data_IF_510775544645
#
_entry.id   IF_510775544645
#
_cell.length_a   1.000
_cell.length_b   1.000
_cell.length_c   1.000
_cell.angle_alpha   90.00
_cell.angle_beta   90.00
_cell.angle_gamma   90.00
#
_symmetry.space_group_name_H-M   'P 1'
#
loop_
_entity.id
_entity.type
_entity.pdbx_description
1 polymer ?
#
# COMPACT_ATOMS: atom_id res chain seq x y z
N UNK A 1 -27.90 -0.37 -20.29
CA UNK A 1 -27.71 1.01 -18.95
C UNK A 1 -28.01 2.23 -19.77
N UNK A 2 -29.37 2.53 -19.81
CA UNK A 2 -30.03 3.46 -20.50
C UNK A 2 -29.96 5.28 -19.43
N UNK A 3 -29.22 6.00 -20.14
CA UNK A 3 -28.85 7.27 -19.66
C UNK A 3 -29.75 8.15 -19.60
N UNK A 4 -30.72 8.41 -18.28
CA UNK A 4 -31.84 9.43 -18.63
C UNK A 4 -31.40 10.84 -19.81
N UNK A 5 -32.62 11.00 -19.72
CA UNK A 5 -32.60 12.70 -20.94
C UNK A 5 -31.84 13.51 -19.94
N UNK A 6 -31.20 14.23 -20.65
CA UNK A 6 -30.34 15.07 -20.02
C UNK A 6 -28.89 14.69 -19.82
N UNK A 7 -28.39 13.53 -19.80
CA UNK A 7 -27.04 13.23 -19.54
C UNK A 7 -26.05 13.55 -20.12
N UNK A 8 -26.21 14.18 -21.59
CA UNK A 8 -25.53 14.47 -22.87
C UNK A 8 -25.20 16.25 -22.40
N UNK A 9 -26.37 16.67 -21.80
CA UNK A 9 -26.29 17.85 -21.59
C UNK A 9 -25.22 18.22 -19.97
N UNK A 10 -25.40 17.05 -19.28
CA UNK A 10 -24.66 17.11 -17.94
C UNK A 10 -23.04 16.53 -18.22
N UNK A 11 -22.76 15.74 -19.32
CA UNK A 11 -21.74 15.64 -20.01
C UNK A 11 -20.69 16.95 -20.55
N UNK A 12 -21.65 17.37 -21.47
CA UNK A 12 -20.92 18.63 -21.87
C UNK A 12 -20.55 19.87 -20.83
N UNK A 13 -21.44 20.09 -20.02
CA UNK A 13 -21.10 20.95 -19.04
C UNK A 13 -19.82 20.22 -17.91
N UNK A 14 -19.69 19.25 -17.66
CA UNK A 14 -18.60 18.27 -17.13
C UNK A 14 -17.32 18.41 -17.65
N UNK A 15 -17.26 18.68 -19.38
CA UNK A 15 -16.02 18.48 -19.70
C UNK A 15 -15.86 20.07 -19.83
N UNK A 16 -16.47 20.76 -20.02
CA UNK A 16 -16.65 22.63 -19.60
C UNK A 16 -15.59 22.79 -18.14
N UNK A 17 -16.66 22.42 -17.26
CA UNK A 17 -15.91 22.58 -15.91
C UNK A 17 -14.38 21.96 -15.91
N UNK A 18 -14.21 20.83 -16.68
CA UNK A 18 -13.04 19.85 -16.41
C UNK A 18 -11.92 20.62 -17.14
N UNK A 19 -11.96 21.38 -18.44
CA UNK A 19 -11.36 22.03 -18.98
C UNK A 19 -10.60 23.22 -18.62
N UNK A 20 -11.71 23.41 -17.36
CA UNK A 20 -11.25 25.09 -16.78
C UNK A 20 -10.33 24.40 -15.80
N UNK A 21 -10.63 23.41 -14.95
CA UNK A 21 -10.17 22.66 -14.05
C UNK A 21 -8.50 22.31 -14.36
N UNK A 22 -8.33 21.85 -15.37
CA UNK A 22 -7.33 21.42 -16.39
C UNK A 22 -6.51 22.79 -16.61
N UNK A 23 -6.54 23.77 -17.20
CA UNK A 23 -5.92 25.21 -16.89
C UNK A 23 -6.01 25.70 -15.65
N UNK A 24 -6.15 25.23 -14.68
CA UNK A 24 -5.84 26.20 -13.30
C UNK A 24 -4.76 25.23 -13.19
N UNK A 25 -5.18 23.88 -13.05
CA UNK A 25 -3.73 22.92 -12.26
C UNK A 25 -2.72 22.99 -13.38
N UNK A 26 -3.09 23.33 -14.65
CA UNK A 26 -1.15 24.04 -15.42
C UNK A 26 -0.91 25.03 -15.16
N UNK A 27 -1.69 25.68 -14.60
CA UNK A 27 -1.49 27.22 -13.85
C UNK A 27 -0.64 26.84 -12.24
N UNK A 28 -0.75 25.69 -11.81
CA UNK A 28 -0.02 25.02 -10.54
C UNK A 28 -1.21 25.03 -9.58
N UNK A 29 -2.28 25.68 -9.59
CA UNK A 29 -3.43 25.41 -8.57
C UNK A 29 -4.18 24.83 -8.45
N UNK A 30 -3.94 23.13 -7.36
CA UNK A 30 -5.01 22.61 -7.49
C UNK A 30 -6.09 22.72 -6.51
N UNK A 31 -7.22 22.53 -6.67
CA UNK A 31 -8.13 22.58 -5.50
C UNK A 31 -8.74 21.04 -5.10
N UNK A 32 -8.85 20.87 -3.95
CA UNK A 32 -9.45 19.45 -3.73
C UNK A 32 -10.74 19.60 -3.01
N UNK A 33 -11.69 18.34 -3.20
CA UNK A 33 -12.62 18.63 -2.85
C UNK A 33 -12.91 18.90 -1.47
N UNK A 34 -12.16 18.95 -0.41
CA UNK A 34 -12.15 19.16 1.09
C UNK A 34 -11.04 20.28 1.04
N UNK A 35 -11.74 21.50 1.81
CA UNK A 35 -11.33 22.69 1.63
C UNK A 35 -10.11 23.05 2.87
N UNK A 36 -10.22 21.88 3.99
CA UNK A 36 -9.62 21.84 4.83
C UNK A 36 -8.30 21.03 4.38
N UNK A 37 -7.90 20.32 3.24
CA UNK A 37 -7.07 19.68 2.94
C UNK A 37 -6.34 21.13 1.85
N UNK A 38 -6.92 21.96 1.70
CA UNK A 38 -6.08 23.03 0.42
C UNK A 38 -5.09 23.42 1.08
N UNK A 39 -4.29 22.80 1.67
CA UNK A 39 -3.01 23.86 2.67
C UNK A 39 -1.97 23.08 1.31
N UNK A 40 -1.87 24.84 0.56
CA UNK A 40 -0.84 24.30 -0.58
C UNK A 40 0.95 24.40 -0.04
N UNK A 41 1.76 23.63 -0.08
CA UNK A 41 2.95 23.51 0.04
C UNK A 41 3.47 23.47 1.56
N UNK A 42 2.66 23.73 2.95
CA UNK A 42 2.36 23.53 4.36
C UNK A 42 2.81 21.95 5.02
N UNK A 43 2.85 20.91 4.08
CA UNK A 43 2.88 19.78 4.52
C UNK A 43 4.44 19.96 4.50
N UNK A 44 5.28 20.46 5.70
CA UNK A 44 6.73 20.04 6.32
C UNK A 44 7.13 18.69 6.17
N UNK A 45 7.38 18.46 4.61
CA UNK A 45 7.87 16.87 4.10
C UNK A 45 9.61 16.51 5.62
N UNK A 46 8.76 16.28 6.70
CA UNK A 46 10.26 15.75 7.33
C UNK A 46 11.03 14.53 6.82
N UNK A 47 11.98 15.23 6.28
CA UNK A 47 12.58 14.30 5.85
C UNK A 47 12.77 12.98 6.55
N UNK A 48 12.85 12.08 5.74
CA UNK A 48 12.88 10.88 6.79
C UNK A 48 14.42 10.54 6.69
N UNK A 49 15.07 10.71 8.01
CA UNK A 49 16.33 10.21 8.70
C UNK A 49 16.70 8.96 8.18
N UNK A 50 17.11 8.53 7.31
CA UNK A 50 18.14 7.12 7.03
C UNK A 50 18.95 7.15 7.05
N UNK A 51 19.24 7.15 8.80
CA UNK A 51 20.87 7.02 9.35
C UNK A 51 21.53 6.18 8.44
N UNK A 52 22.51 6.60 7.83
CA UNK A 52 23.95 6.08 7.30
C UNK A 52 24.46 6.70 8.34
N UNK A 53 24.87 5.46 9.00
CA UNK A 53 25.97 5.81 10.03
C UNK A 53 26.50 4.43 10.06
N UNK A 54 28.15 5.06 9.16
CA UNK A 54 28.94 3.84 8.60
C UNK A 54 30.38 3.77 9.82
N UNK A 55 30.61 2.23 9.71
CA UNK A 55 31.85 1.85 9.64
C UNK A 55 32.31 0.76 10.54
N UNK A 56 32.94 -0.29 9.48
CA UNK A 56 33.91 -1.13 10.09
C UNK A 56 33.52 -2.84 10.00
N UNK A 57 33.88 -3.70 9.07
CA UNK A 57 34.35 -4.62 9.27
C UNK A 57 34.39 -6.12 7.97
N UNK A 58 35.80 -5.45 7.10
CA UNK A 58 35.88 -6.30 5.64
C UNK A 58 36.21 -7.58 5.95
N UNK A 59 35.74 -8.36 5.43
CA UNK A 59 35.98 -9.47 4.65
C UNK A 59 35.40 -10.50 3.26
N UNK A 60 36.08 -10.25 2.18
CA UNK A 60 35.50 -10.36 0.97
C UNK A 60 34.95 -11.82 0.99
N UNK A 61 33.68 -12.83 0.59
CA UNK A 61 33.65 -13.72 -0.70
C UNK A 61 31.95 -13.96 -1.06
N UNK A 62 31.94 -13.46 -2.68
CA UNK A 62 31.09 -14.20 -3.56
C UNK A 62 29.54 -13.95 -3.43
N UNK A 63 29.43 -13.47 -4.58
CA UNK A 63 28.07 -13.22 -5.29
C UNK A 63 27.84 -14.18 -5.64
N UNK A 64 26.37 -14.59 -4.32
CA UNK A 64 25.09 -15.11 -4.89
C UNK A 64 23.73 -13.82 -5.32
N UNK A 65 22.98 -13.92 -5.88
CA UNK A 65 21.29 -13.20 -5.46
C UNK A 65 21.46 -13.00 -4.57
N UNK A 66 21.03 -12.35 -3.53
CA UNK A 66 21.10 -11.92 -2.41
C UNK A 66 19.61 -12.28 -2.06
N UNK A 67 18.62 -12.80 -1.85
CA UNK A 67 17.53 -13.58 -1.40
C UNK A 67 17.70 -12.23 -0.18
N UNK A 68 16.93 -11.17 -0.21
CA UNK A 68 17.29 -9.91 1.05
C UNK A 68 16.62 -10.44 1.89
N UNK A 69 17.49 -10.48 2.92
CA UNK A 69 16.81 -11.11 4.37
C UNK A 69 15.98 -10.76 4.85
N UNK A 70 14.78 -11.29 4.88
CA UNK A 70 13.41 -11.08 5.60
C UNK A 70 13.64 -11.12 6.71
N UNK A 71 13.58 -9.92 7.34
CA UNK A 71 13.69 -9.96 9.14
C UNK A 71 12.01 -11.03 9.62
N UNK A 72 12.50 -12.34 9.64
CA UNK A 72 11.12 -13.28 10.04
C UNK A 72 10.71 -12.69 11.46
N UNK A 73 9.23 -12.29 11.26
CA UNK A 73 8.57 -11.76 13.06
C UNK A 73 7.85 -13.07 13.73
N UNK A 74 8.06 -13.22 14.80
CA UNK A 74 7.72 -14.11 15.66
C UNK A 74 5.99 -13.87 15.22
N UNK A 75 5.13 -15.07 15.00
CA UNK A 75 4.07 -14.93 15.19
C UNK A 75 3.16 -14.92 15.78
N UNK A 76 2.43 -13.69 16.00
CA UNK A 76 1.66 -13.15 17.38
C UNK A 76 0.37 -14.45 17.61
N UNK A 77 0.10 -14.30 19.19
CA UNK A 77 -1.36 -15.51 19.39
C UNK A 77 -2.01 -14.67 19.41
N UNK A 78 -2.38 -13.47 19.50
CA UNK A 78 -3.94 -13.16 19.50
C UNK A 78 -4.33 -12.86 18.36
N UNK A 79 -5.65 -13.10 17.72
CA UNK A 79 -6.00 -12.78 16.51
C UNK A 79 -5.71 -11.31 16.05
N UNK A 80 -6.43 -10.54 16.80
CA UNK A 80 -5.89 -8.57 16.33
C UNK A 80 -4.83 -8.57 16.28
N UNK A 81 -3.57 -9.41 16.78
CA UNK A 81 -2.44 -9.20 16.45
C UNK A 81 -2.07 -9.94 15.31
N UNK A 82 -2.76 -11.11 15.10
CA UNK A 82 -2.53 -11.38 13.87
C UNK A 82 -2.86 -10.68 12.29
N UNK A 83 -3.68 -10.17 12.69
CA UNK A 83 -4.65 -9.44 11.49
C UNK A 83 -3.63 -8.07 11.50
N UNK A 84 -3.18 -7.70 12.43
CA UNK A 84 -2.21 -6.03 12.13
C UNK A 84 -1.09 -6.53 11.84
N UNK A 85 -0.21 -8.11 12.29
CA UNK A 85 0.73 -8.20 11.65
C UNK A 85 1.20 -8.08 10.37
N UNK A 86 -0.06 -9.18 9.71
CA UNK A 86 -0.32 -9.63 8.43
C UNK A 86 -0.54 -8.32 7.10
N UNK A 87 -1.26 -7.39 8.30
CA UNK A 87 -1.20 -6.20 7.49
C UNK A 87 0.11 -5.21 7.16
N UNK A 88 0.73 -5.09 8.08
CA UNK A 88 2.03 -4.55 8.00
C UNK A 88 3.18 -5.05 7.57
N UNK A 89 2.87 -6.59 6.94
CA UNK A 89 3.87 -7.04 6.07
C UNK A 89 3.20 -6.62 4.23
N UNK A 90 2.40 -6.59 4.44
CA UNK A 90 1.67 -6.40 2.98
C UNK A 90 1.81 -4.64 2.90
N UNK A 91 1.80 -4.37 3.76
CA UNK A 91 2.17 -2.29 3.31
C UNK A 91 3.51 -2.08 3.55
N UNK A 92 4.46 -2.74 4.41
CA UNK A 92 5.72 -2.85 4.34
C UNK A 92 6.72 -3.47 2.42
N UNK A 93 5.66 -4.57 2.08
CA UNK A 93 6.27 -5.00 1.34
C UNK A 93 6.34 -4.23 0.04
N UNK A 94 5.63 -3.27 -0.39
CA UNK A 94 4.89 -2.00 -1.49
C UNK A 94 4.80 -2.69 -2.85
N UNK A 95 4.68 -4.51 -3.05
CA UNK A 95 4.63 -5.23 -4.20
C UNK A 95 3.20 -6.18 -3.50
N UNK A 96 2.48 -6.88 -4.98
CA UNK A 96 1.98 -8.30 -4.80
C UNK A 96 2.37 -8.88 -4.03
N UNK A 97 2.28 -9.85 -3.23
CA UNK A 97 2.95 -10.92 -2.29
C UNK A 97 2.27 -12.18 -2.32
N UNK A 98 2.48 -13.46 -2.34
CA UNK A 98 1.96 -14.84 -2.75
C UNK A 98 1.58 -15.32 -1.38
N UNK A 99 1.22 -16.59 -1.06
CA UNK A 99 0.91 -16.38 0.28
C UNK A 99 2.33 -17.02 0.65
N UNK A 100 2.97 -17.76 -0.13
CA UNK A 100 4.19 -18.02 0.23
C UNK A 100 5.41 -17.23 0.80
N UNK A 101 5.12 -16.22 0.14
CA UNK A 101 5.92 -15.26 0.03
C UNK A 101 6.03 -14.55 1.22
N UNK A 102 4.84 -14.32 1.50
CA UNK A 102 3.72 -13.39 2.65
C UNK A 102 4.41 -14.69 3.65
N UNK A 103 4.46 -16.34 3.80
CA UNK A 103 4.34 -16.70 4.72
C UNK A 103 6.16 -16.87 5.57
N UNK A 104 7.00 -16.70 3.88
CA UNK A 104 8.32 -16.05 4.41
C UNK A 104 8.48 -14.99 5.77
N UNK A 105 8.08 -13.91 5.69
CA UNK A 105 7.87 -12.77 7.08
C UNK A 105 7.76 -13.42 8.73
N UNK A 106 7.34 -14.37 8.46
CA UNK A 106 6.76 -15.27 9.72
C UNK A 106 7.68 -16.48 10.17
N UNK A 107 7.55 -16.28 11.43
CA UNK A 107 8.12 -17.50 12.24
C UNK A 107 7.59 -18.02 13.18
N UNK A 108 7.14 -19.19 13.48
CA UNK A 108 6.31 -19.30 14.29
C UNK A 108 6.35 -21.13 14.38
N UNK A 109 6.03 -21.38 15.53
CA UNK A 109 5.50 -23.44 15.59
C UNK A 109 4.21 -23.27 15.62
N UNK A 110 3.94 -24.36 14.92
CA UNK A 110 2.47 -24.86 14.56
C UNK A 110 1.77 -24.35 13.65
N UNK A 111 0.37 -24.66 13.43
CA UNK A 111 -0.64 -24.40 12.27
C UNK A 111 -1.03 -23.28 12.22
N UNK A 112 -0.02 -22.21 11.75
CA UNK A 112 -0.04 -20.72 11.72
C UNK A 112 -0.55 -20.59 10.21
N UNK A 113 0.14 -21.48 9.49
CA UNK A 113 0.14 -20.84 7.79
C UNK A 113 -1.33 -21.46 7.53
N UNK A 114 -2.15 -22.32 8.44
CA UNK A 114 -3.48 -22.27 8.00
C UNK A 114 -4.38 -21.25 8.49
N UNK A 115 -3.77 -20.49 8.98
CA UNK A 115 -4.50 -19.06 9.25
C UNK A 115 -4.68 -18.21 8.47
N UNK A 116 -3.42 -18.31 7.91
CA UNK A 116 -3.10 -17.04 6.59
C UNK A 116 -4.43 -16.86 5.99
N UNK A 117 -4.87 -17.43 5.20
CA UNK A 117 -5.73 -17.61 4.08
C UNK A 117 -6.86 -16.66 4.67
N UNK A 118 -7.24 -17.14 5.71
CA UNK A 118 -8.71 -16.62 6.35
C UNK A 118 -7.99 -15.30 6.79
N UNK A 119 -7.02 -14.88 7.47
CA UNK A 119 -6.92 -13.35 7.86
C UNK A 119 -7.01 -12.77 6.25
N UNK A 120 -6.03 -12.87 5.16
CA UNK A 120 -6.14 -12.52 4.19
C UNK A 120 -8.00 -12.41 3.70
N UNK A 121 -8.33 -13.25 3.43
CA UNK A 121 -10.39 -13.10 3.51
C UNK A 121 -10.55 -11.84 4.33
N UNK A 122 -10.51 -11.79 5.49
CA UNK A 122 -10.80 -10.90 6.51
C UNK A 122 -10.85 -9.29 5.92
N UNK A 123 -9.17 -9.26 5.61
CA UNK A 123 -8.59 -8.21 5.23
C UNK A 123 -9.07 -7.76 3.94
N UNK A 124 -9.28 -8.57 2.98
CA UNK A 124 -9.82 -8.21 1.61
C UNK A 124 -11.64 -8.16 2.08
N UNK A 125 -12.12 -8.68 2.78
CA UNK A 125 -13.38 -8.22 3.53
C UNK A 125 -13.64 -6.70 3.81
N UNK A 126 -12.60 -6.25 4.93
CA UNK A 126 -12.74 -5.43 5.22
C UNK A 126 -11.95 -3.81 4.14
N UNK A 127 -11.65 -4.32 2.56
CA UNK A 127 -11.16 -3.27 1.69
C UNK A 127 -9.74 -2.88 2.20
N UNK A 128 -9.30 -3.86 2.81
CA UNK A 128 -7.78 -3.11 3.49
C UNK A 128 -6.62 -3.78 2.24
N UNK A 129 -7.30 -4.77 1.82
CA UNK A 129 -6.13 -5.64 1.15
C UNK A 129 -6.96 -5.99 -0.50
N UNK A 130 -6.58 -5.91 -1.41
CA UNK A 130 -7.06 -6.75 -2.97
C UNK A 130 -6.40 -8.37 -3.37
N UNK A 131 -7.01 -8.71 -4.02
CA UNK A 131 -6.68 -9.92 -4.75
C UNK A 131 -6.33 -9.69 -6.25
N UNK A 132 -4.94 -9.91 -7.14
CA UNK A 132 -4.63 -9.42 -8.05
C UNK A 132 -3.88 -10.44 -8.48
N UNK A 133 -4.88 -10.92 -9.27
CA UNK A 133 -4.02 -12.69 -10.53
C UNK A 133 -3.63 -13.51 -8.91
N UNK A 134 -4.33 -14.16 -7.83
CA UNK A 134 -3.84 -15.00 -6.83
C UNK A 134 -2.68 -14.04 -5.66
N UNK A 135 -2.13 -12.78 -6.07
CA UNK A 135 -1.66 -12.31 -4.90
C UNK A 135 -2.10 -11.10 -4.01
N UNK A 136 -1.77 -10.90 -3.23
CA UNK A 136 -2.25 -9.74 -1.90
C UNK A 136 -1.67 -8.85 -2.03
N UNK A 137 -2.50 -7.37 -2.58
CA UNK A 137 -1.83 -6.11 -2.49
C UNK A 137 -2.52 -5.56 -1.56
N UNK A 138 -1.78 -4.64 -0.51
CA UNK A 138 -2.31 -3.75 -0.07
C UNK A 138 -3.33 -2.34 -0.77
N UNK A 139 -4.21 -2.04 -0.31
CA UNK A 139 -5.43 -1.06 -0.56
C UNK A 139 -4.89 0.56 -0.95
N UNK A 140 -3.62 0.57 0.29
CA UNK A 140 -2.70 1.84 -0.05
C UNK A 140 -1.24 2.00 -0.44
N UNK A 141 -0.93 0.54 -1.12
CA UNK A 141 0.58 0.43 -1.71
C UNK A 141 0.06 1.26 -3.08
#
# INVERSE_FOLDING_TARGET
LTLPAGTDTLLVRLVELNTKRAAEEAAGTVRWLRPEFQQAGQGEQVAMDTGAGDDSGDDAAEVKPAKLAVVQRPWPTGLTEQIKAVAEVLAGAGRSLDLEGLAEHFSGRGRWRDRLPMLLDTLVALGRVRLLDGRWVDVSA
#
